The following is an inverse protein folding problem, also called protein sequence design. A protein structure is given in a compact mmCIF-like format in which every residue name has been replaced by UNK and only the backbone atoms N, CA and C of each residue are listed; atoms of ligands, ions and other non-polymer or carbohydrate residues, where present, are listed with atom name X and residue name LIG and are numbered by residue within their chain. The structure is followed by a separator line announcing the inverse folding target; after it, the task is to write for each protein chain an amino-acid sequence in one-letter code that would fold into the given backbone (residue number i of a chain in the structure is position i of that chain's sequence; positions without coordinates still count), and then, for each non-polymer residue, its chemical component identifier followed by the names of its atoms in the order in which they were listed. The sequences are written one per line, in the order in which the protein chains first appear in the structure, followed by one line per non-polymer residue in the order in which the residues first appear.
data_IF_711683242307
#
_entry.id   IF_711683242307
#
_cell.length_a   1.000
_cell.length_b   1.000
_cell.length_c   1.000
_cell.angle_alpha   90.00
_cell.angle_beta   90.00
_cell.angle_gamma   90.00
#
_symmetry.space_group_name_H-M   'P 1'
#
loop_
_entity.id
_entity.type
_entity.pdbx_description
1 polymer ?
#
# COMPACT_ATOMS: atom_id res chain seq x y z
N UNK A 1 -3.69 -21.77 -25.47
CA UNK A 1 -2.47 -22.51 -25.08
C UNK A 1 -2.48 -22.62 -23.63
N UNK A 2 -2.61 -23.50 -22.69
CA UNK A 2 -2.98 -23.22 -21.09
C UNK A 2 -1.64 -23.46 -20.55
N UNK A 3 -0.53 -24.01 -21.49
CA UNK A 3 0.70 -23.64 -20.90
C UNK A 3 1.82 -22.49 -20.44
N UNK A 4 1.07 -21.41 -21.48
CA UNK A 4 1.71 -20.04 -21.17
C UNK A 4 0.67 -19.27 -19.95
N UNK A 5 -0.42 -19.62 -20.10
CA UNK A 5 -1.22 -18.81 -19.01
C UNK A 5 -0.49 -19.14 -17.69
N UNK A 6 -0.34 -20.33 -17.39
CA UNK A 6 0.06 -21.55 -16.43
C UNK A 6 1.69 -21.04 -15.83
N UNK A 7 2.54 -20.41 -16.91
CA UNK A 7 4.03 -19.88 -16.67
C UNK A 7 3.88 -18.60 -16.32
N UNK A 8 2.38 -18.16 -16.81
CA UNK A 8 2.46 -16.34 -16.94
C UNK A 8 2.14 -16.37 -14.90
N UNK A 9 1.13 -17.09 -14.69
CA UNK A 9 0.86 -16.96 -13.14
C UNK A 9 1.95 -17.45 -12.02
N UNK A 10 2.83 -18.60 -12.61
CA UNK A 10 3.75 -18.76 -11.40
C UNK A 10 4.70 -17.83 -11.64
N UNK A 11 5.18 -17.17 -12.45
CA UNK A 11 6.21 -15.72 -12.45
C UNK A 11 5.41 -15.11 -11.29
N UNK A 12 4.46 -14.50 -11.45
CA UNK A 12 3.47 -13.70 -10.49
C UNK A 12 3.48 -13.96 -8.97
N UNK A 13 3.54 -15.19 -9.07
CA UNK A 13 3.38 -16.10 -7.42
C UNK A 13 5.12 -15.91 -7.37
N UNK A 14 6.09 -16.29 -7.84
CA UNK A 14 7.46 -16.44 -7.66
C UNK A 14 7.78 -14.73 -7.13
N UNK A 15 7.46 -13.80 -8.19
CA UNK A 15 7.85 -12.13 -8.09
C UNK A 15 7.63 -12.04 -6.43
N UNK A 16 6.24 -12.38 -6.47
CA UNK A 16 5.14 -12.06 -5.06
C UNK A 16 6.11 -12.81 -3.64
N UNK A 17 6.72 -13.92 -3.99
CA UNK A 17 6.86 -14.21 -2.95
C UNK A 17 8.62 -13.97 -2.43
N UNK A 18 9.44 -14.02 -3.72
CA UNK A 18 9.97 -13.10 -3.72
C UNK A 18 10.41 -11.53 -3.31
N UNK A 19 9.80 -10.83 -3.32
CA UNK A 19 9.49 -9.77 -2.67
C UNK A 19 8.93 -9.69 -1.06
N UNK A 20 8.18 -10.86 -1.05
CA UNK A 20 7.70 -11.23 0.82
C UNK A 20 9.13 -11.40 1.20
N UNK A 21 10.02 -12.22 1.05
CA UNK A 21 11.70 -12.93 1.25
C UNK A 21 12.37 -11.91 1.31
N UNK A 22 12.56 -11.10 0.41
CA UNK A 22 13.29 -9.81 0.73
C UNK A 22 13.32 -8.65 1.70
N UNK A 23 11.78 -8.74 1.80
CA UNK A 23 10.97 -7.76 2.59
C UNK A 23 11.21 -7.93 3.83
N UNK A 24 11.55 -8.92 4.25
CA UNK A 24 11.74 -9.81 5.93
C UNK A 24 13.03 -10.01 5.83
N UNK A 25 13.79 -10.53 4.74
CA UNK A 25 15.39 -10.29 5.14
C UNK A 25 15.68 -9.31 5.35
N UNK A 26 14.67 -7.78 4.97
CA UNK A 26 15.56 -6.39 5.41
C UNK A 26 15.30 -5.90 6.77
N UNK A 27 14.16 -6.31 7.13
CA UNK A 27 13.51 -6.26 8.38
C UNK A 27 14.39 -7.39 9.42
N UNK A 28 14.77 -7.95 9.25
CA UNK A 28 14.98 -9.97 10.66
C UNK A 28 16.42 -8.99 10.89
N UNK A 29 17.12 -7.95 10.13
CA UNK A 29 18.84 -7.85 10.59
C UNK A 29 18.39 -6.52 11.81
N UNK A 30 17.64 -5.52 11.72
CA UNK A 30 17.51 -4.15 12.44
C UNK A 30 15.99 -4.26 13.59
N UNK A 31 14.96 -4.81 12.83
CA UNK A 31 14.05 -4.00 13.62
C UNK A 31 12.98 -5.44 13.61
N UNK A 32 13.47 -6.14 14.73
CA UNK A 32 12.24 -7.12 15.32
C UNK A 32 11.25 -6.92 15.77
N UNK A 33 11.26 -5.32 16.37
CA UNK A 33 9.86 -4.67 17.10
C UNK A 33 8.43 -5.28 16.16
N UNK A 34 7.62 -5.44 16.93
CA UNK A 34 6.28 -6.60 16.49
C UNK A 34 5.28 -5.22 16.16
N UNK A 35 5.56 -4.01 17.02
CA UNK A 35 4.63 -3.07 17.01
C UNK A 35 5.41 -2.54 15.32
N UNK A 36 6.62 -2.24 14.84
CA UNK A 36 6.73 -1.52 13.82
C UNK A 36 6.11 -2.60 12.92
N UNK A 37 6.90 -3.81 12.75
CA UNK A 37 6.48 -5.28 12.22
C UNK A 37 5.06 -4.54 11.46
N UNK A 38 4.40 -4.70 12.84
CA UNK A 38 2.28 -4.70 12.19
C UNK A 38 1.94 -3.22 11.44
N UNK A 39 2.79 -2.01 11.63
CA UNK A 39 2.58 -0.75 10.95
C UNK A 39 3.15 -1.04 10.12
N UNK A 40 4.29 -1.62 9.34
CA UNK A 40 4.56 -1.52 8.27
C UNK A 40 3.43 -2.23 7.50
N UNK A 41 3.35 -3.75 7.62
CA UNK A 41 2.53 -4.35 7.23
C UNK A 41 0.89 -3.55 6.56
N UNK A 42 0.65 -2.98 7.63
CA UNK A 42 -0.51 -1.69 7.69
C UNK A 42 -0.26 -1.35 6.44
N UNK A 43 0.61 -0.38 6.02
CA UNK A 43 0.90 0.65 5.37
C UNK A 43 1.20 -0.45 4.04
N UNK A 44 2.07 -1.23 4.00
CA UNK A 44 1.88 -1.90 2.97
C UNK A 44 0.57 -2.62 1.85
N UNK A 45 -0.30 -3.23 2.87
CA UNK A 45 -2.08 -3.20 2.56
C UNK A 45 -2.30 -2.03 1.87
N UNK A 46 -2.35 -1.19 2.61
CA UNK A 46 -2.88 0.51 2.13
C UNK A 46 -2.32 0.95 0.76
N UNK A 47 -0.93 0.51 0.73
CA UNK A 47 -0.55 1.50 -0.43
C UNK A 47 -0.93 0.35 -1.44
N UNK A 48 -1.13 -1.24 -1.48
CA UNK A 48 -1.65 -1.88 -2.54
C UNK A 48 -3.04 -1.47 -2.92
N UNK A 49 -3.76 -1.53 -1.95
CA UNK A 49 -5.68 -1.35 -2.10
C UNK A 49 -5.51 -0.03 -2.84
N UNK A 50 -4.36 1.04 -2.57
CA UNK A 50 -4.28 2.25 -3.02
C UNK A 50 -3.91 2.04 -4.83
N UNK A 51 -2.72 1.52 -5.16
CA UNK A 51 -2.66 0.82 -6.33
C UNK A 51 -3.12 0.57 -7.36
N UNK A 52 -4.50 -0.25 -6.77
CA UNK A 52 -5.53 -0.92 -7.43
C UNK A 52 -6.42 -0.12 -7.58
N UNK A 53 -6.94 0.93 -6.88
CA UNK A 53 -8.08 2.00 -6.94
C UNK A 53 -7.62 2.60 -7.80
N UNK A 54 -6.70 3.30 -8.06
CA UNK A 54 -5.57 4.21 -9.51
C UNK A 54 -5.46 3.31 -10.52
N UNK A 55 -5.76 2.63 -10.64
CA UNK A 55 -5.47 1.61 -11.70
C UNK A 55 -6.88 1.54 -11.87
N UNK A 56 -8.05 1.20 -11.43
CA UNK A 56 -9.58 0.84 -11.86
C UNK A 56 -9.54 2.13 -12.09
N UNK A 57 -9.06 3.13 -11.39
CA UNK A 57 -10.07 4.33 -11.95
C UNK A 57 -9.65 4.95 -13.47
N UNK A 58 -7.84 4.47 -13.61
CA UNK A 58 -7.76 5.11 -15.11
C UNK A 58 -8.37 4.01 -16.26
N UNK A 59 -8.68 3.13 -15.76
CA UNK A 59 -9.68 1.76 -16.23
C UNK A 59 -11.10 2.47 -17.09
N UNK A 60 -11.60 2.90 -15.65
CA UNK A 60 -12.88 3.69 -15.81
C UNK A 60 -12.93 5.04 -16.67
N UNK A 61 -11.63 5.57 -16.51
CA UNK A 61 -11.67 6.85 -17.31
C UNK A 61 -11.27 6.99 -18.55
N UNK A 62 -11.25 5.66 -19.26
CA UNK A 62 -10.39 5.16 -20.45
C UNK A 62 -12.46 4.68 -21.16
N UNK A 63 -12.72 3.88 -20.33
CA UNK A 63 -13.91 3.71 -20.19
C UNK A 63 -15.02 4.93 -20.78
N UNK A 64 -15.28 5.49 -19.91
CA UNK A 64 -15.81 7.05 -19.98
C UNK A 64 -15.78 8.11 -20.82
N UNK A 65 -14.57 7.94 -21.64
CA UNK A 65 -13.86 8.67 -22.83
C UNK A 65 -14.46 8.13 -23.94
N UNK A 66 -14.29 6.74 -24.20
CA UNK A 66 -14.92 5.72 -25.05
C UNK A 66 -16.59 5.80 -25.36
N UNK A 67 -16.64 5.79 -24.37
CA UNK A 67 -18.32 6.05 -23.84
C UNK A 67 -19.11 7.19 -24.54
N UNK A 68 -18.49 8.35 -23.81
CA UNK A 68 -18.86 9.59 -24.41
C UNK A 68 -18.30 9.97 -26.18
N UNK A 69 -17.21 9.76 -26.88
CA UNK A 69 -16.84 9.34 -27.79
C UNK A 69 -17.98 8.51 -28.80
N UNK A 70 -18.26 7.60 -28.26
CA UNK A 70 -19.37 6.78 -29.29
C UNK A 70 -20.72 6.82 -28.90
N UNK A 71 -21.06 7.99 -28.21
CA UNK A 71 -22.34 8.63 -28.45
C UNK A 71 -23.44 7.52 -27.16
N UNK A 72 -22.99 6.91 -26.17
CA UNK A 72 -23.31 6.16 -25.86
C UNK A 72 -24.29 6.79 -24.82
N UNK A 73 -25.68 5.74 -24.16
CA UNK A 73 -26.71 6.46 -23.65
C UNK A 73 -26.57 7.08 -22.34
N UNK A 74 -27.18 8.17 -21.56
CA UNK A 74 -27.18 9.04 -20.41
C UNK A 74 -27.14 7.68 -19.43
N UNK A 75 -27.59 6.61 -19.13
CA UNK A 75 -27.59 5.49 -17.99
C UNK A 75 -26.64 4.38 -18.16
N UNK A 76 -25.44 4.62 -18.81
CA UNK A 76 -24.19 4.15 -19.35
C UNK A 76 -23.11 5.38 -18.88
N UNK A 77 -23.54 6.33 -19.23
CA UNK A 77 -22.44 7.71 -18.52
C UNK A 77 -22.71 7.80 -17.17
N UNK A 78 -23.42 7.41 -17.02
CA UNK A 78 -24.08 7.85 -15.15
C UNK A 78 -23.61 6.84 -14.65
N UNK A 79 -23.38 5.54 -14.56
CA UNK A 79 -22.85 4.48 -14.04
C UNK A 79 -21.40 4.51 -14.53
N UNK A 80 -20.94 4.82 -15.32
CA UNK A 80 -19.60 5.27 -15.28
C UNK A 80 -18.32 6.42 -14.37
N UNK A 81 -19.74 7.21 -14.18
CA UNK A 81 -19.04 8.49 -13.20
C UNK A 81 -19.30 7.88 -11.94
N UNK A 82 -20.26 7.24 -11.78
CA UNK A 82 -20.49 6.13 -10.58
C UNK A 82 -19.28 5.63 -9.94
N UNK A 83 -18.76 4.97 -11.18
CA UNK A 83 -17.38 3.98 -10.44
C UNK A 83 -16.20 5.01 -10.47
N UNK A 84 -15.97 5.92 -11.26
CA UNK A 84 -14.91 7.11 -11.12
C UNK A 84 -15.31 7.50 -9.91
N UNK A 85 -15.65 8.06 -9.39
CA UNK A 85 -16.21 8.86 -8.22
C UNK A 85 -16.05 8.02 -7.05
N UNK A 86 -16.83 6.63 -6.78
CA UNK A 86 -16.23 5.63 -5.68
C UNK A 86 -14.73 5.22 -6.15
N UNK A 87 -13.82 5.09 -6.81
CA UNK A 87 -12.17 5.10 -7.03
C UNK A 87 -11.85 6.27 -6.38
N UNK A 88 -12.25 7.48 -6.84
CA UNK A 88 -11.93 8.57 -5.97
C UNK A 88 -11.93 8.77 -4.55
N UNK A 89 -13.48 8.03 -3.96
CA UNK A 89 -12.97 8.39 -2.53
C UNK A 89 -12.33 6.79 -2.13
N UNK A 90 -12.24 6.08 -2.47
CA UNK A 90 -11.33 4.87 -2.36
C UNK A 90 -9.90 5.51 -2.13
N UNK A 91 -8.96 6.08 -3.39
CA UNK A 91 -8.08 6.52 -3.36
C UNK A 91 -7.84 7.69 -2.46
N UNK A 92 -8.69 8.55 -2.18
CA UNK A 92 -8.88 9.64 -0.82
C UNK A 92 -8.25 9.02 0.55
N UNK A 93 -9.50 7.73 0.76
CA UNK A 93 -8.75 7.22 2.02
C UNK A 93 -7.67 6.70 2.00
N UNK A 94 -7.43 5.76 1.26
CA UNK A 94 -5.89 5.13 1.04
C UNK A 94 -5.08 6.15 1.53
N UNK A 95 -5.13 7.51 0.59
CA UNK A 95 -3.96 8.16 1.01
C UNK A 95 -3.84 8.62 2.40
N UNK A 96 -5.23 8.88 2.91
CA UNK A 96 -5.53 9.06 4.17
C UNK A 96 -4.26 8.15 5.38
N UNK A 97 -5.27 6.91 5.20
CA UNK A 97 -4.44 5.98 6.06
C UNK A 97 -3.26 5.39 5.92
N UNK A 98 -2.47 6.40 4.86
CA UNK A 98 -1.19 5.87 4.64
C UNK A 98 -0.43 6.80 5.32
N UNK A 99 -0.87 8.31 5.16
CA UNK A 99 -0.66 9.20 5.87
C UNK A 99 -0.09 8.94 7.52
N UNK A 100 -1.38 8.75 7.81
CA UNK A 100 -1.99 8.01 9.75
C UNK A 100 -0.62 7.65 9.75
N UNK A 101 -0.66 6.59 9.05
CA UNK A 101 0.03 4.95 9.33
C UNK A 101 2.04 5.40 9.37
N UNK A 102 2.29 6.17 8.59
CA UNK A 102 3.82 7.04 8.27
C UNK A 102 3.86 8.04 9.47
N UNK A 103 2.85 8.50 9.97
CA UNK A 103 2.85 9.72 11.21
C UNK A 103 3.61 8.53 12.30
N UNK A 104 2.29 7.40 12.38
CA UNK A 104 2.74 6.77 13.44
C UNK A 104 4.51 5.65 13.63
N UNK A 105 4.68 4.91 12.50
CA UNK A 105 5.57 4.85 12.30
C UNK A 105 6.79 6.08 12.20
N UNK A 106 7.03 7.13 12.55
CA UNK A 106 7.86 8.39 12.50
C UNK A 106 8.07 8.24 14.04
N UNK A 107 6.64 8.70 14.55
CA UNK A 107 6.26 8.46 16.21
C UNK A 107 7.27 7.62 17.39
N UNK A 108 6.67 6.48 16.70
CA UNK A 108 7.28 4.98 17.44
C UNK A 108 9.09 5.20 17.43
N UNK A 109 9.56 5.63 16.19
CA UNK A 109 11.14 5.35 16.10
C UNK A 109 11.31 6.83 16.88
N UNK A 110 11.13 7.60 16.86
CA UNK A 110 11.52 9.30 18.01
C UNK A 110 11.02 8.57 19.30
N UNK A 111 10.21 8.13 19.81
CA UNK A 111 10.18 7.27 21.33
C UNK A 111 11.69 6.37 21.38
N UNK A 112 11.19 5.22 20.37
CA UNK A 112 12.22 3.90 20.97
C UNK A 112 13.52 4.97 20.67
N UNK A 113 13.72 6.23 19.88
CA UNK A 113 15.06 6.40 20.08
C UNK A 113 15.41 7.26 21.30
N UNK A 114 14.33 8.07 21.74
CA UNK A 114 14.03 8.56 23.25
C UNK A 114 14.77 7.91 24.63
N UNK A 115 14.07 6.42 24.37
CA UNK A 115 13.84 5.48 25.40
C UNK A 115 15.49 5.05 25.56
N UNK A 116 16.14 4.50 23.80
CA UNK A 116 17.66 4.00 24.15
C UNK A 116 19.05 5.51 24.84
N UNK A 117 18.22 6.41 24.04
CA UNK A 117 19.33 7.65 24.90
C UNK A 117 19.21 7.52 26.00
N UNK A 118 18.21 7.68 26.57
CA UNK A 118 17.51 8.16 28.26
C UNK A 118 18.50 6.89 29.20
N UNK A 119 18.40 5.35 28.40
CA UNK A 119 18.98 4.02 29.04
C UNK A 119 20.54 4.36 28.82
N UNK A 120 21.09 4.89 27.52
CA UNK A 120 22.34 4.75 27.70
C UNK A 120 22.82 5.68 28.85
N UNK A 121 22.27 6.83 28.68
CA UNK A 121 22.33 7.76 29.96
C UNK A 121 22.54 7.61 31.36
N UNK A 122 21.61 6.75 31.64
CA UNK A 122 21.57 5.88 33.05
C UNK A 122 22.36 4.78 33.12
N UNK A 123 22.71 4.39 32.09
CA UNK A 123 23.97 3.49 32.43
C UNK A 123 25.05 3.97 32.85
N UNK A 124 25.47 5.03 31.68
CA UNK A 124 27.06 5.94 32.01
C UNK A 124 26.76 6.59 33.46
N UNK A 125 25.04 6.92 33.75
CA UNK A 125 25.58 7.68 35.33
C UNK A 125 25.89 6.52 36.00
N UNK A 126 25.46 5.46 36.16
CA UNK A 126 25.53 4.23 37.15
C UNK A 126 27.08 3.65 37.13
N UNK A 127 27.87 4.07 35.88
CA UNK A 127 28.97 3.47 35.93
C UNK A 127 30.17 4.80 36.80
#
# INVERSE_FOLDING_TARGET
MAGNNQTVQKSKKEETEKMKVEFTVSTEGKEQDPRLQELQKRRATYRANLSYAVQMQDKYAVEYTEAMQAGADQLTIDKLELKLAEQKLRIDFYREKISKVEEEIARYRVERKKEETSRKEGNESAA
#
